data_IF_851043607518
#
_entry.id   IF_851043607518
#
_cell.length_a   1.000
_cell.length_b   1.000
_cell.length_c   1.000
_cell.angle_alpha   90.00
_cell.angle_beta   90.00
_cell.angle_gamma   90.00
#
_symmetry.space_group_name_H-M   'P 1'
#
loop_
_entity.id
_entity.type
_entity.pdbx_description
1 polymer ?
#
# COMPACT_ATOMS: atom_id res chain seq x y z
N UNK A 1 -20.92 -31.72 -26.32
CA UNK A 1 -19.48 -31.73 -25.22
C UNK A 1 -19.45 -30.45 -24.50
N UNK A 2 -19.59 -30.89 -23.10
CA UNK A 2 -19.77 -30.03 -21.75
C UNK A 2 -18.23 -29.52 -21.28
N UNK A 3 -17.46 -28.45 -21.43
CA UNK A 3 -16.47 -27.75 -21.21
C UNK A 3 -16.45 -28.41 -19.66
N UNK A 4 -15.34 -29.27 -19.31
CA UNK A 4 -15.52 -29.54 -17.91
C UNK A 4 -14.69 -27.86 -17.29
N UNK A 5 -15.31 -27.60 -16.73
CA UNK A 5 -14.66 -26.56 -16.32
C UNK A 5 -13.71 -27.17 -15.22
N UNK A 6 -11.99 -26.60 -15.78
CA UNK A 6 -10.87 -27.10 -15.39
C UNK A 6 -11.26 -26.17 -13.59
N UNK A 7 -11.12 -26.86 -12.43
CA UNK A 7 -10.80 -26.33 -11.23
C UNK A 7 -10.02 -25.35 -10.89
N UNK A 8 -9.70 -24.38 -10.47
CA UNK A 8 -8.62 -23.95 -10.02
C UNK A 8 -7.56 -23.89 -9.85
N UNK A 9 -6.39 -24.56 -10.20
CA UNK A 9 -5.33 -25.01 -9.75
C UNK A 9 -4.69 -24.38 -8.50
N UNK A 10 -3.90 -24.42 -7.23
CA UNK A 10 -2.88 -23.76 -6.49
C UNK A 10 -2.17 -22.84 -7.22
N UNK A 11 -1.56 -22.91 -8.69
CA UNK A 11 -0.26 -22.27 -8.98
C UNK A 11 -1.40 -21.54 -9.99
N UNK A 12 -2.49 -21.51 -10.59
CA UNK A 12 -3.34 -20.63 -10.83
C UNK A 12 -4.03 -19.47 -9.91
N UNK A 13 -3.64 -20.16 -9.09
CA UNK A 13 -4.15 -18.49 -7.56
C UNK A 13 -3.25 -17.99 -7.26
N UNK A 14 -2.19 -18.64 -7.43
CA UNK A 14 -0.44 -18.34 -7.04
C UNK A 14 -0.58 -16.71 -8.47
N UNK A 15 -0.52 -17.18 -9.51
CA UNK A 15 0.12 -16.68 -10.54
C UNK A 15 -1.37 -15.41 -10.53
N UNK A 16 -2.20 -15.43 -9.78
CA UNK A 16 -3.15 -14.22 -9.67
C UNK A 16 -3.06 -13.22 -8.29
N UNK A 17 -2.07 -13.69 -7.84
CA UNK A 17 -1.29 -12.86 -6.54
C UNK A 17 -0.70 -11.36 -7.01
N UNK A 18 0.16 -11.71 -7.47
CA UNK A 18 1.05 -10.46 -8.32
C UNK A 18 -0.12 -9.76 -8.86
N UNK A 19 -0.97 -9.80 -9.70
CA UNK A 19 -1.56 -9.09 -10.41
C UNK A 19 -2.77 -8.11 -9.51
N UNK A 20 -3.46 -9.22 -8.55
CA UNK A 20 -4.29 -8.62 -7.41
C UNK A 20 -2.98 -7.22 -6.50
N UNK A 21 -2.01 -7.80 -6.20
CA UNK A 21 -1.22 -7.05 -5.51
C UNK A 21 -0.58 -5.46 -6.16
N UNK A 22 -0.43 -5.81 -7.19
CA UNK A 22 0.33 -4.55 -8.59
C UNK A 22 -1.19 -3.75 -8.38
N UNK A 23 -2.66 -4.67 -8.35
CA UNK A 23 -3.60 -3.27 -8.48
C UNK A 23 -3.78 -2.77 -7.59
N UNK A 24 -3.67 -3.42 -6.13
CA UNK A 24 -3.62 -2.60 -5.11
C UNK A 24 -2.54 -1.62 -4.66
N UNK A 25 -1.36 -1.85 -5.17
CA UNK A 25 -0.20 -1.51 -4.68
C UNK A 25 0.04 0.27 -5.28
N UNK A 26 -0.64 0.66 -6.13
CA UNK A 26 -0.61 2.01 -6.93
C UNK A 26 -1.53 2.95 -5.28
N UNK A 27 -2.54 2.64 -5.28
CA UNK A 27 -3.36 3.22 -4.31
C UNK A 27 -2.71 3.26 -2.94
N UNK A 28 -2.27 1.92 -2.66
CA UNK A 28 -1.43 1.94 -1.05
C UNK A 28 -0.16 2.54 -1.38
N UNK A 29 0.45 2.63 -2.40
CA UNK A 29 1.84 3.80 -2.22
C UNK A 29 1.43 5.58 -2.01
N UNK A 30 0.74 5.34 -2.98
CA UNK A 30 0.05 6.86 -3.15
C UNK A 30 -0.53 7.20 -2.01
N UNK A 31 -1.24 6.80 -1.38
CA UNK A 31 -2.01 7.19 0.36
C UNK A 31 -1.25 6.62 1.25
N UNK A 32 -0.01 5.76 1.80
CA UNK A 32 0.79 5.80 2.32
C UNK A 32 1.93 6.53 2.40
N UNK A 33 2.92 6.51 1.34
CA UNK A 33 4.26 6.97 1.12
C UNK A 33 4.54 8.27 1.89
N UNK A 34 3.29 9.15 1.87
CA UNK A 34 3.46 10.68 2.55
C UNK A 34 3.22 10.63 3.90
N UNK A 35 2.38 9.76 4.27
CA UNK A 35 2.18 9.70 5.97
C UNK A 35 3.18 9.32 6.31
N UNK A 36 3.74 8.11 6.17
CA UNK A 36 4.79 7.37 6.35
C UNK A 36 5.99 8.25 6.38
N UNK A 37 6.62 9.23 5.43
CA UNK A 37 7.40 9.92 5.63
C UNK A 37 7.37 11.02 6.78
N UNK A 38 5.95 11.87 6.94
CA UNK A 38 5.72 12.47 8.20
C UNK A 38 6.10 11.91 9.60
N UNK A 39 5.58 10.66 9.70
CA UNK A 39 5.48 10.32 10.73
C UNK A 39 7.07 9.91 11.20
N UNK A 40 8.04 9.12 10.33
CA UNK A 40 9.72 9.12 10.23
C UNK A 40 10.04 10.29 10.50
N UNK A 41 9.85 11.15 9.69
CA UNK A 41 10.41 12.60 10.35
C UNK A 41 10.13 13.23 11.83
N UNK A 42 8.70 12.82 12.09
CA UNK A 42 8.25 13.82 13.29
C UNK A 42 9.02 12.40 14.52
N UNK A 43 9.33 11.31 14.26
CA UNK A 43 9.83 10.49 15.42
C UNK A 43 11.70 10.66 15.19
N UNK A 44 12.44 10.93 14.06
CA UNK A 44 13.65 11.29 14.06
C UNK A 44 13.92 12.88 13.91
N UNK A 45 12.61 13.63 14.48
CA UNK A 45 13.00 15.05 14.84
C UNK A 45 12.97 15.52 16.35
N UNK A 46 13.90 16.22 17.54
CA UNK A 46 13.74 16.52 18.91
C UNK A 46 13.73 17.89 19.18
N UNK A 47 13.05 18.54 19.58
CA UNK A 47 11.38 18.28 20.00
C UNK A 47 10.55 17.72 18.80
N UNK A 48 9.65 16.48 19.22
CA UNK A 48 8.37 15.92 18.12
C UNK A 48 7.89 17.27 17.14
N UNK A 49 7.65 17.41 16.59
CA UNK A 49 6.64 18.58 15.92
C UNK A 49 5.59 18.34 16.15
N UNK A 50 4.70 18.68 16.20
CA UNK A 50 3.20 18.86 15.83
C UNK A 50 2.58 19.02 14.29
N UNK A 51 1.66 17.98 14.37
CA UNK A 51 1.01 17.96 13.23
C UNK A 51 0.40 19.26 12.33
N UNK A 52 -0.32 20.25 13.20
CA UNK A 52 -0.41 21.50 12.90
C UNK A 52 0.85 22.45 12.12
N UNK A 53 1.91 22.34 12.85
CA UNK A 53 3.03 22.75 12.55
C UNK A 53 3.26 22.11 11.25
N UNK A 54 3.18 20.85 10.84
CA UNK A 54 4.14 20.51 9.64
C UNK A 54 3.01 20.60 8.78
N UNK A 55 1.65 20.44 8.50
CA UNK A 55 0.80 20.99 7.80
C UNK A 55 0.13 22.52 7.15
N UNK A 56 0.75 22.90 8.94
CA UNK A 56 0.25 25.02 8.97
C UNK A 56 1.44 25.54 8.39
N UNK A 57 1.43 26.79 8.00
CA UNK A 57 2.26 27.71 7.59
C UNK A 57 3.14 28.32 8.27
N UNK A 58 3.24 27.89 9.89
CA UNK A 58 3.48 28.17 11.10
C UNK A 58 4.21 27.13 11.98
#
# INVERSE_FOLDING_TARGET
MAKRKKEPTAWDMAKQVPAVVLEYAKPFVHYTFIPLIIVLGMTMTEPRPSIAQLLGPM
#
